data_IF_256490123044
#
_entry.id   IF_256490123044
#
_cell.length_a   1.000
_cell.length_b   1.000
_cell.length_c   1.000
_cell.angle_alpha   90.00
_cell.angle_beta   90.00
_cell.angle_gamma   90.00
#
_symmetry.space_group_name_H-M   'P 1'
#
loop_
_entity.id
_entity.type
_entity.pdbx_description
1 polymer ?
#
# COMPACT_ATOMS: atom_id res chain seq x y z
N UNK A 1 -57.19 33.34 -35.44
CA UNK A 1 -56.63 34.67 -34.91
C UNK A 1 -56.03 34.30 -33.41
N UNK A 2 -54.56 34.64 -33.68
CA UNK A 2 -53.59 34.53 -32.49
C UNK A 2 -53.63 33.99 -31.13
N UNK A 3 -52.39 33.02 -31.19
CA UNK A 3 -51.60 33.11 -29.51
C UNK A 3 -52.50 32.97 -28.32
N UNK A 4 -52.30 32.11 -27.25
CA UNK A 4 -50.64 31.77 -26.84
C UNK A 4 -51.02 30.43 -25.66
N UNK A 5 -49.83 29.74 -25.55
CA UNK A 5 -49.15 29.04 -24.59
C UNK A 5 -49.65 29.16 -23.07
N UNK A 6 -50.06 28.17 -22.12
CA UNK A 6 -49.23 28.00 -21.27
C UNK A 6 -49.58 26.53 -20.74
N UNK A 7 -48.17 26.07 -20.78
CA UNK A 7 -47.65 24.27 -20.12
C UNK A 7 -47.32 24.67 -18.94
N UNK A 8 -48.27 24.11 -17.81
CA UNK A 8 -47.97 23.48 -16.34
C UNK A 8 -48.14 22.17 -16.46
N UNK A 9 -47.42 21.43 -17.14
CA UNK A 9 -47.35 19.90 -16.30
C UNK A 9 -46.01 19.89 -15.46
N UNK A 10 -47.17 19.74 -14.10
CA UNK A 10 -46.61 19.97 -12.94
C UNK A 10 -45.38 18.43 -13.12
N UNK A 11 -43.94 18.86 -12.91
CA UNK A 11 -43.24 17.61 -13.07
C UNK A 11 -42.95 17.09 -11.89
N UNK A 12 -43.89 15.64 -11.80
CA UNK A 12 -43.09 14.29 -10.49
C UNK A 12 -41.44 14.19 -10.98
N UNK A 13 -40.37 15.09 -10.19
CA UNK A 13 -39.33 14.96 -9.75
C UNK A 13 -39.66 13.09 -9.16
N UNK A 14 -38.97 12.46 -10.01
CA UNK A 14 -38.79 11.05 -9.47
C UNK A 14 -37.52 11.32 -8.80
N UNK A 15 -37.20 11.38 -7.87
CA UNK A 15 -35.89 11.28 -6.59
C UNK A 15 -36.13 9.74 -6.80
N UNK A 16 -35.17 9.11 -7.59
CA UNK A 16 -34.36 8.29 -7.87
C UNK A 16 -33.42 8.12 -6.60
N UNK A 17 -33.39 7.82 -5.63
CA UNK A 17 -32.76 7.76 -4.36
C UNK A 17 -31.86 6.63 -5.00
N UNK A 18 -31.16 7.12 -5.64
CA UNK A 18 -29.76 6.09 -5.95
C UNK A 18 -29.52 5.71 -4.57
N UNK A 19 -29.62 4.73 -3.67
CA UNK A 19 -28.43 4.01 -2.71
C UNK A 19 -27.01 3.70 -3.58
N UNK A 20 -26.23 5.01 -3.72
CA UNK A 20 -25.09 4.72 -3.28
C UNK A 20 -24.33 3.70 -2.29
N UNK A 21 -25.16 2.38 -2.49
CA UNK A 21 -24.26 1.16 -1.61
C UNK A 21 -22.79 1.44 -2.28
N UNK A 22 -21.81 2.45 -1.37
CA UNK A 22 -20.91 2.60 -1.69
C UNK A 22 -19.48 1.21 -1.05
N UNK A 23 -19.97 0.16 -1.15
CA UNK A 23 -19.21 -0.98 -0.98
C UNK A 23 -18.18 -1.50 -2.25
N UNK A 24 -18.35 -0.81 -2.93
CA UNK A 24 -17.19 -0.24 -3.97
C UNK A 24 -15.90 -0.27 -3.19
N UNK A 25 -14.97 -0.87 -2.41
CA UNK A 25 -13.53 -1.12 -2.06
C UNK A 25 -12.89 -1.79 -2.85
N UNK A 26 -13.16 -1.95 -4.42
CA UNK A 26 -12.04 -2.56 -5.36
C UNK A 26 -10.84 -1.79 -5.53
N UNK A 27 -10.30 -2.37 -4.88
CA UNK A 27 -8.87 -1.48 -4.59
C UNK A 27 -7.57 -2.07 -5.24
N UNK A 28 -6.34 -1.72 -5.07
CA UNK A 28 -5.51 -1.87 -5.56
C UNK A 28 -5.08 -3.08 -4.09
N UNK A 29 -5.99 -3.81 -4.22
CA UNK A 29 -5.31 -5.10 -3.08
C UNK A 29 -5.96 -6.49 -3.32
N UNK A 30 -5.71 -7.51 -2.58
CA UNK A 30 -6.64 -8.73 -2.96
C UNK A 30 -7.78 -8.58 -2.04
N UNK A 31 -9.03 -9.16 -2.59
CA UNK A 31 -10.61 -8.92 -2.25
C UNK A 31 -10.69 -10.26 -1.65
N UNK A 32 -10.65 -10.83 -1.76
CA UNK A 32 -10.97 -12.64 -0.81
C UNK A 32 -9.81 -12.86 -0.31
N UNK A 33 -10.57 -13.76 0.88
CA UNK A 33 -9.57 -14.61 2.12
C UNK A 33 -9.18 -15.68 1.57
N UNK A 34 -8.22 -16.00 1.83
CA UNK A 34 -7.33 -17.01 1.72
C UNK A 34 -6.45 -16.41 0.45
N UNK A 35 -6.64 -15.37 0.01
CA UNK A 35 -5.63 -14.87 -1.37
C UNK A 35 -4.28 -15.24 -0.84
N UNK A 36 -3.29 -15.81 -1.91
CA UNK A 36 -2.19 -16.11 -1.93
C UNK A 36 -1.46 -15.43 -2.96
N UNK A 37 -0.28 -14.97 -2.57
CA UNK A 37 0.62 -13.82 -3.49
C UNK A 37 1.98 -14.23 -3.15
N UNK A 38 2.73 -15.02 -4.05
CA UNK A 38 4.32 -15.01 -3.99
C UNK A 38 5.29 -14.13 -4.45
N UNK A 39 6.08 -13.14 -4.12
CA UNK A 39 6.95 -12.36 -4.53
C UNK A 39 8.35 -12.97 -4.98
N UNK A 40 9.37 -12.89 -5.52
CA UNK A 40 10.45 -13.27 -5.60
C UNK A 40 10.68 -11.62 -5.87
N UNK A 41 12.49 -11.34 -5.01
CA UNK A 41 13.04 -10.50 -5.05
C UNK A 41 14.12 -10.80 -5.82
N UNK A 42 14.84 -9.52 -5.98
CA UNK A 42 15.84 -9.54 -6.91
C UNK A 42 17.34 -8.13 -6.60
N UNK A 43 18.20 -8.58 -6.45
CA UNK A 43 19.36 -8.12 -6.32
C UNK A 43 19.31 -6.98 -7.57
N UNK A 44 20.22 -5.96 -7.61
CA UNK A 44 20.51 -4.95 -9.09
C UNK A 44 21.13 -5.62 -10.37
N UNK A 45 21.60 -7.28 -10.19
CA UNK A 45 22.34 -7.58 -11.21
C UNK A 45 21.01 -8.79 -11.25
N UNK A 46 20.08 -8.77 -11.08
CA UNK A 46 18.83 -9.99 -11.71
C UNK A 46 19.20 -11.40 -10.82
N UNK A 47 19.89 -11.56 -9.69
CA UNK A 47 20.15 -12.53 -8.93
C UNK A 47 18.84 -12.66 -7.92
N UNK A 48 18.28 -13.76 -8.09
CA UNK A 48 17.15 -13.96 -6.97
C UNK A 48 17.99 -13.91 -5.30
N UNK A 49 17.39 -13.35 -4.56
CA UNK A 49 17.68 -13.02 -3.26
C UNK A 49 16.46 -13.51 -1.78
N UNK A 50 15.42 -13.92 -2.40
CA UNK A 50 14.59 -14.21 -1.41
C UNK A 50 13.38 -14.40 -2.35
N UNK A 51 12.56 -15.12 -0.75
CA UNK A 51 10.73 -14.73 -1.41
C UNK A 51 10.05 -14.44 -0.33
N UNK A 52 8.95 -14.02 -0.82
CA UNK A 52 7.82 -12.85 0.56
C UNK A 52 6.46 -13.48 -0.04
N UNK A 53 5.69 -14.34 0.89
CA UNK A 53 4.60 -14.68 0.85
C UNK A 53 3.61 -13.93 1.54
N UNK A 54 2.56 -13.66 0.65
CA UNK A 54 1.43 -12.58 1.02
C UNK A 54 0.14 -13.38 1.37
N UNK A 55 -0.65 -13.62 2.53
CA UNK A 55 -1.78 -14.18 2.11
C UNK A 55 -3.03 -12.94 3.21
N UNK A 56 -4.43 -12.94 2.47
CA UNK A 56 -5.34 -12.39 3.02
C UNK A 56 -5.65 -13.13 3.77
N UNK A 57 -5.69 -12.46 5.03
CA UNK A 57 -6.27 -13.27 6.71
C UNK A 57 -7.37 -13.30 6.67
N UNK A 58 -7.92 -12.12 7.08
CA UNK A 58 -8.99 -11.71 7.32
C UNK A 58 -9.69 -10.74 6.36
N UNK A 59 -10.75 -10.05 6.33
CA UNK A 59 -11.71 -8.95 5.88
C UNK A 59 -12.59 -8.77 6.71
N UNK A 60 -12.70 -7.35 7.15
CA UNK A 60 -13.75 -6.90 8.20
C UNK A 60 -14.43 -6.11 7.43
N UNK A 61 -16.10 -6.04 7.57
CA UNK A 61 -17.01 -4.87 7.26
C UNK A 61 -17.40 -4.83 8.83
N UNK A 62 -16.54 -2.54 8.37
CA UNK A 62 -17.23 -2.18 9.48
C UNK A 62 -18.30 -0.93 9.34
N UNK A 63 -18.41 -0.25 10.10
CA UNK A 63 -19.43 1.05 10.14
C UNK A 63 -19.10 1.87 9.03
N UNK A 64 -17.62 2.02 9.12
CA UNK A 64 -16.59 2.96 8.27
C UNK A 64 -16.70 2.59 7.08
N UNK A 65 -16.47 1.34 6.33
CA UNK A 65 -16.19 0.54 5.41
C UNK A 65 -14.93 -1.06 5.46
N UNK A 66 -14.02 -0.78 5.35
CA UNK A 66 -13.46 -2.46 5.27
C UNK A 66 -12.66 -2.10 5.75
N UNK A 67 -11.76 -3.45 6.71
CA UNK A 67 -10.54 -3.76 7.36
C UNK A 67 -10.28 -5.22 6.57
N UNK A 68 -8.87 -4.89 6.63
CA UNK A 68 -8.13 -6.24 5.91
C UNK A 68 -6.98 -6.25 6.45
N UNK A 69 -6.69 -7.46 6.87
CA UNK A 69 -5.34 -7.91 7.39
C UNK A 69 -4.47 -8.96 6.43
N UNK A 70 -3.33 -8.45 5.86
CA UNK A 70 -2.56 -9.01 5.29
C UNK A 70 -1.09 -9.85 6.33
N UNK A 71 -1.78 -11.31 5.95
CA UNK A 71 -0.32 -11.74 6.72
C UNK A 71 1.06 -11.95 5.67
N UNK A 72 1.84 -11.89 5.73
CA UNK A 72 3.44 -11.62 5.24
C UNK A 72 4.58 -13.02 5.80
N UNK A 73 5.24 -13.47 5.35
CA UNK A 73 5.68 -14.81 5.07
C UNK A 73 7.27 -14.25 4.64
N UNK A 74 8.45 -13.69 4.92
CA UNK A 74 9.81 -13.71 4.18
C UNK A 74 10.56 -14.82 4.37
N UNK A 75 10.80 -15.50 3.11
CA UNK A 75 11.53 -17.02 3.20
C UNK A 75 13.11 -16.72 2.54
N UNK A 76 14.09 -16.49 3.16
CA UNK A 76 15.69 -16.50 2.61
C UNK A 76 15.88 -17.54 1.67
N UNK A 77 17.08 -17.18 0.82
CA UNK A 77 17.76 -17.93 -0.35
C UNK A 77 18.27 -19.39 0.34
N UNK A 78 17.96 -19.80 1.44
CA UNK A 78 17.96 -21.29 2.03
C UNK A 78 16.52 -21.83 2.13
N UNK A 79 15.32 -21.02 1.89
CA UNK A 79 14.54 -21.42 2.98
C UNK A 79 14.39 -22.09 4.16
N UNK A 80 15.17 -21.46 5.18
CA UNK A 80 15.79 -22.00 6.47
C UNK A 80 15.07 -20.84 7.38
N UNK A 81 14.44 -19.87 6.83
CA UNK A 81 14.22 -18.80 8.19
C UNK A 81 12.92 -18.09 7.68
N UNK A 82 11.61 -18.30 8.52
CA UNK A 82 10.57 -17.29 7.88
C UNK A 82 10.44 -16.44 8.84
N UNK A 83 10.73 -15.04 8.20
CA UNK A 83 10.40 -13.77 8.71
C UNK A 83 8.91 -13.59 9.22
N UNK A 84 7.81 -13.43 9.83
CA UNK A 84 6.67 -13.37 9.67
C UNK A 84 5.97 -12.30 10.16
N UNK A 85 4.82 -11.54 9.52
CA UNK A 85 4.68 -10.24 9.89
C UNK A 85 3.17 -10.02 10.01
N UNK A 86 2.19 -8.83 10.09
CA UNK A 86 1.40 -8.57 9.37
C UNK A 86 1.02 -7.07 9.26
N UNK A 87 0.36 -6.98 8.31
CA UNK A 87 -0.31 -5.32 7.97
C UNK A 87 -1.91 -5.18 7.81
N UNK A 88 -2.48 -4.16 8.51
CA UNK A 88 -3.72 -3.82 7.79
C UNK A 88 -3.88 -2.61 6.79
N UNK A 89 -4.94 -2.79 6.40
CA UNK A 89 -5.47 -2.04 5.10
C UNK A 89 -7.13 -1.59 5.30
N UNK A 90 -7.16 -0.44 5.80
CA UNK A 90 -8.79 -0.11 5.65
C UNK A 90 -8.92 1.01 4.76
N UNK A 91 -10.20 0.93 4.56
CA UNK A 91 -10.64 1.31 2.93
C UNK A 91 -12.26 2.19 3.80
N UNK A 92 -12.37 3.56 3.79
CA UNK A 92 -13.37 4.03 4.34
C UNK A 92 -13.69 5.41 2.69
N UNK A 93 -15.31 4.70 2.08
CA UNK A 93 -15.23 6.23 0.93
C UNK A 93 -14.74 5.46 0.28
N UNK A 94 -14.12 6.68 -0.34
CA UNK A 94 -13.19 6.50 -2.18
C UNK A 94 -12.01 6.41 -1.59
N UNK A 95 -11.18 5.98 -0.40
CA UNK A 95 -9.45 6.28 -0.52
C UNK A 95 -9.23 4.96 0.72
N UNK A 96 -8.07 4.69 0.27
CA UNK A 96 -7.68 3.17 1.24
C UNK A 96 -6.25 3.95 1.82
N UNK A 97 -6.36 3.45 2.80
CA UNK A 97 -5.17 3.54 3.91
C UNK A 97 -4.09 2.47 4.66
N UNK A 98 -2.92 2.84 4.34
CA UNK A 98 -1.83 2.08 4.85
C UNK A 98 -1.46 2.68 6.18
N UNK A 99 -1.80 2.10 7.32
CA UNK A 99 -0.99 2.56 8.85
C UNK A 99 0.70 2.08 8.25
N UNK A 100 2.09 3.01 8.40
CA UNK A 100 2.66 2.98 7.91
C UNK A 100 3.47 2.46 9.34
N UNK A 101 3.06 2.28 10.77
CA UNK A 101 3.66 1.89 11.90
C UNK A 101 3.76 0.10 11.72
N UNK A 102 2.62 -0.58 10.45
CA UNK A 102 2.57 -1.47 10.39
C UNK A 102 3.69 -1.99 9.42
N UNK A 103 4.60 -0.99 9.07
CA UNK A 103 5.83 -1.36 8.64
C UNK A 103 6.85 -1.82 8.88
N UNK A 104 7.13 -1.73 10.82
CA UNK A 104 7.79 -2.06 11.46
C UNK A 104 7.98 -3.38 11.78
N UNK A 105 9.04 -4.10 11.19
CA UNK A 105 8.89 -5.46 11.48
C UNK A 105 8.70 -6.14 12.99
N UNK A 106 8.34 -6.94 13.42
CA UNK A 106 7.76 -7.36 14.80
C UNK A 106 8.76 -7.87 15.10
N UNK A 107 10.34 -8.84 14.41
CA UNK A 107 11.61 -9.20 14.99
C UNK A 107 12.29 -7.42 15.38
N UNK A 108 12.35 -6.82 14.60
CA UNK A 108 12.82 -5.27 14.66
C UNK A 108 12.38 -5.14 16.49
N UNK A 109 11.11 -4.81 16.62
CA UNK A 109 10.10 -4.45 17.99
C UNK A 109 11.17 -5.46 19.14
N UNK A 110 11.04 -6.92 18.89
CA UNK A 110 11.95 -7.63 19.55
C UNK A 110 13.01 -7.57 20.04
N UNK A 111 13.65 -7.12 19.31
CA UNK A 111 15.37 -6.79 19.00
C UNK A 111 15.18 -5.84 20.00
N UNK A 112 14.47 -4.76 20.12
CA UNK A 112 14.31 -3.75 20.75
C UNK A 112 13.97 -3.72 22.50
N UNK A 113 13.86 -5.32 22.85
CA UNK A 113 13.81 -5.43 24.18
C UNK A 113 12.97 -5.00 25.31
N UNK A 114 13.32 -4.49 26.36
CA UNK A 114 12.84 -3.33 27.13
C UNK A 114 12.55 -2.43 27.36
N UNK A 115 12.76 -1.30 25.88
CA UNK A 115 12.74 -0.25 25.74
C UNK A 115 11.53 0.29 25.66
N UNK A 116 11.18 1.73 26.69
CA UNK A 116 10.40 2.31 26.23
C UNK A 116 9.67 2.85 24.57
N UNK A 117 8.93 2.32 23.89
CA UNK A 117 8.74 2.75 22.28
C UNK A 117 7.85 3.42 22.36
N UNK A 118 7.68 4.98 21.44
CA UNK A 118 6.94 5.99 21.33
C UNK A 118 7.38 5.73 19.98
N UNK A 119 5.68 5.48 19.17
CA UNK A 119 5.48 5.54 17.57
C UNK A 119 4.38 6.64 17.46
N UNK A 120 4.69 7.51 16.37
CA UNK A 120 3.85 8.01 15.61
C UNK A 120 3.85 8.00 14.61
N UNK A 121 2.95 7.87 13.95
CA UNK A 121 2.67 7.42 12.21
C UNK A 121 1.42 8.27 11.70
N UNK A 122 1.47 8.33 10.49
CA UNK A 122 0.71 9.21 9.83
C UNK A 122 -0.33 7.74 8.73
N UNK A 123 -1.30 7.91 8.06
CA UNK A 123 -1.87 6.99 7.42
C UNK A 123 -1.57 7.57 5.83
N UNK A 124 -0.86 6.49 5.28
CA UNK A 124 -0.41 6.85 3.49
C UNK A 124 -2.41 6.71 2.96
N UNK A 125 -2.94 7.77 2.39
CA UNK A 125 -3.95 7.66 1.56
C UNK A 125 -3.73 7.49 0.48
N UNK A 126 -4.73 6.81 -0.42
CA UNK A 126 -4.88 6.44 -1.71
C UNK A 126 -5.76 6.31 -1.77
N UNK A 127 -6.01 6.70 -3.59
CA UNK A 127 -7.71 6.95 -4.40
C UNK A 127 -8.13 5.61 -4.75
N UNK A 128 -9.33 5.09 -4.65
CA UNK A 128 -9.63 3.78 -5.20
C UNK A 128 -9.83 4.67 -6.77
N UNK A 129 -9.96 5.88 -7.39
CA UNK A 129 -9.97 6.31 -8.24
C UNK A 129 -9.06 6.78 -8.74
N UNK A 130 -8.16 6.50 -9.10
CA UNK A 130 -6.83 7.06 -9.64
C UNK A 130 -6.71 7.63 -10.79
N UNK A 131 -5.91 9.00 -11.07
CA UNK A 131 -5.46 9.57 -12.14
C UNK A 131 -4.38 9.64 -12.68
N UNK A 132 -4.24 9.50 -13.88
CA UNK A 132 -2.12 10.06 -14.33
C UNK A 132 -1.83 11.53 -14.22
N UNK A 133 -0.67 11.49 -13.32
CA UNK A 133 -0.40 12.47 -13.05
C UNK A 133 -0.71 13.52 -11.46
N UNK A 134 -1.89 12.14 -10.66
CA UNK A 134 -1.95 13.32 -9.51
C UNK A 134 -0.61 12.94 -8.75
N UNK A 135 -0.70 13.68 -7.51
CA UNK A 135 0.25 13.97 -6.23
C UNK A 135 -0.65 13.11 -5.25
N UNK A 136 -0.47 12.53 -4.12
CA UNK A 136 -0.82 11.93 -3.25
C UNK A 136 -0.13 12.85 -1.85
N UNK A 137 -0.68 12.88 -0.74
CA UNK A 137 -0.32 13.54 0.44
C UNK A 137 1.00 12.91 1.06
N UNK A 138 2.33 13.20 1.36
CA UNK A 138 3.23 13.06 2.06
C UNK A 138 2.86 11.90 3.38
N UNK A 139 3.94 11.34 3.98
CA UNK A 139 3.49 10.76 5.26
C UNK A 139 4.37 10.78 6.12
N UNK A 140 4.43 10.66 7.21
CA UNK A 140 5.95 10.75 8.20
C UNK A 140 5.35 9.71 9.12
N UNK A 141 6.46 8.72 9.42
CA UNK A 141 6.78 7.80 10.76
C UNK A 141 7.73 8.32 11.65
N UNK A 142 7.45 8.42 13.30
CA UNK A 142 8.68 8.57 14.22
C UNK A 142 8.64 7.62 15.11
N UNK A 143 9.57 6.92 15.41
CA UNK A 143 10.21 5.79 16.07
C UNK A 143 11.00 6.62 17.28
N UNK A 144 10.48 6.90 18.41
CA UNK A 144 11.07 6.94 19.86
C UNK A 144 11.77 5.99 20.70
N UNK A 145 12.63 5.21 21.44
CA UNK A 145 12.93 4.29 21.81
C UNK A 145 14.36 5.10 23.19
N UNK A 146 13.40 4.84 24.47
CA UNK A 146 13.93 4.98 25.64
C UNK A 146 14.73 4.15 26.43
N UNK A 147 15.49 3.90 27.25
CA UNK A 147 15.41 3.59 28.74
C UNK A 147 15.47 4.22 29.83
N UNK A 148 14.86 3.80 30.84
CA UNK A 148 14.65 4.72 32.11
C UNK A 148 14.58 6.10 32.14
N UNK A 149 13.78 6.55 30.59
CA UNK A 149 13.26 7.84 30.61
C UNK A 149 14.40 8.63 29.39
N UNK A 150 15.51 8.16 29.44
CA UNK A 150 16.33 8.76 28.29
C UNK A 150 16.38 8.04 27.39
N UNK A 151 16.20 9.24 26.10
CA UNK A 151 16.06 8.73 24.66
C UNK A 151 17.35 7.96 24.11
N UNK A 152 17.51 7.11 23.55
CA UNK A 152 18.08 6.18 23.05
C UNK A 152 18.48 5.61 21.88
N UNK A 153 17.41 6.46 20.98
CA UNK A 153 16.92 6.27 19.74
C UNK A 153 16.15 6.68 19.49
N UNK A 154 16.24 7.84 18.31
CA UNK A 154 15.20 8.62 17.22
C UNK A 154 15.25 7.69 15.98
N UNK A 155 13.97 7.67 15.06
CA UNK A 155 14.46 7.46 13.65
C UNK A 155 12.59 7.96 12.89
N UNK A 156 12.92 8.84 12.33
CA UNK A 156 12.09 9.31 11.17
C UNK A 156 12.09 8.79 9.53
N UNK A 157 10.80 8.56 9.30
CA UNK A 157 10.68 7.88 7.92
C UNK A 157 9.83 9.04 7.27
N UNK A 158 10.23 9.46 6.69
CA UNK A 158 9.39 10.16 5.17
C UNK A 158 9.08 9.52 4.47
N UNK A 159 7.63 9.54 3.96
CA UNK A 159 7.33 9.23 2.36
C UNK A 159 7.06 10.60 1.97
N UNK A 160 7.70 10.86 0.81
CA UNK A 160 7.28 12.23 0.10
C UNK A 160 7.17 12.47 -1.51
N UNK A 161 7.14 13.16 -2.29
CA UNK A 161 6.69 12.95 -3.63
C UNK A 161 6.50 11.71 -3.80
N UNK A 162 5.40 11.47 -4.07
CA UNK A 162 3.98 10.49 -4.02
C UNK A 162 3.22 11.07 -5.19
N UNK A 163 3.50 9.82 -6.17
CA UNK A 163 2.82 10.16 -7.25
C UNK A 163 2.02 8.87 -8.32
N UNK A 164 1.27 9.35 -8.74
CA UNK A 164 0.71 8.11 -10.05
C UNK A 164 1.40 8.44 -11.51
N UNK A 165 1.71 7.98 -11.61
CA UNK A 165 2.69 7.97 -12.85
C UNK A 165 2.13 8.13 -14.15
N UNK A 166 1.33 6.82 -14.16
CA UNK A 166 0.35 6.15 -15.16
C UNK A 166 -0.07 4.87 -15.02
N UNK A 167 -0.52 4.41 -16.22
CA UNK A 167 -1.06 3.09 -16.26
C UNK A 167 -0.38 2.53 -17.53
N UNK A 168 -0.15 1.48 -17.04
CA UNK A 168 0.66 0.40 -18.17
C UNK A 168 0.47 -1.25 -18.10
N UNK A 169 0.69 -1.84 -19.35
CA UNK A 169 0.78 -3.97 -18.94
C UNK A 169 1.80 -3.83 -18.09
N UNK A 170 1.53 -4.94 -17.21
CA UNK A 170 3.43 -5.57 -16.71
C UNK A 170 3.01 -7.07 -16.78
N UNK A 171 4.03 -7.85 -17.26
CA UNK A 171 3.98 -8.97 -17.42
C UNK A 171 4.59 -9.46 -15.99
N UNK A 172 4.42 -10.83 -15.67
CA UNK A 172 5.17 -11.64 -14.80
C UNK A 172 4.83 -13.13 -14.52
N UNK A 173 5.73 -13.28 -14.23
CA UNK A 173 5.45 -15.03 -14.11
C UNK A 173 3.74 -15.23 -13.44
N UNK A 174 3.12 -14.64 -13.02
CA UNK A 174 2.02 -14.54 -12.48
C UNK A 174 0.80 -14.55 -13.26
N UNK A 175 1.54 -13.76 -14.57
CA UNK A 175 0.50 -12.95 -15.45
C UNK A 175 0.77 -12.10 -16.41
N UNK A 176 -0.24 -11.27 -16.80
CA UNK A 176 -0.05 -10.39 -17.35
C UNK A 176 -1.08 -9.23 -16.63
N UNK A 177 -0.82 -8.00 -16.24
CA UNK A 177 -1.95 -7.49 -15.15
C UNK A 177 -1.96 -5.96 -16.04
N UNK A 178 -2.88 -4.93 -16.20
CA UNK A 178 -3.22 -3.74 -16.02
C UNK A 178 -3.05 -2.80 -14.74
N UNK A 179 -1.76 -2.32 -14.91
CA UNK A 179 -1.01 -1.92 -13.67
C UNK A 179 -1.29 0.00 -13.33
N UNK A 180 -1.63 0.09 -12.43
CA UNK A 180 -1.69 1.71 -11.84
C UNK A 180 0.03 1.98 -11.50
N UNK A 181 0.94 2.85 -12.17
CA UNK A 181 2.34 3.03 -11.69
C UNK A 181 2.21 4.28 -10.53
N UNK A 182 2.66 4.00 -9.42
CA UNK A 182 3.27 4.25 -8.58
C UNK A 182 4.31 4.98 -8.02
N UNK A 183 4.88 6.28 -7.96
CA UNK A 183 6.38 6.53 -7.48
C UNK A 183 6.44 7.17 -6.00
N UNK A 184 7.42 6.90 -5.53
CA UNK A 184 7.47 7.86 -4.23
C UNK A 184 8.82 7.72 -3.59
N UNK A 185 9.59 8.86 -2.88
CA UNK A 185 10.88 9.02 -2.28
C UNK A 185 10.22 8.19 -0.70
N UNK A 186 11.08 7.63 -0.38
CA UNK A 186 11.48 7.35 0.92
C UNK A 186 12.66 7.85 1.99
N UNK A 187 12.55 8.54 3.15
CA UNK A 187 14.00 9.13 3.54
C UNK A 187 14.09 9.05 4.79
N UNK A 188 14.79 8.20 5.52
CA UNK A 188 15.36 7.37 7.18
C UNK A 188 15.88 8.31 7.61
N UNK A 189 15.60 8.68 8.80
CA UNK A 189 16.62 9.72 9.54
C UNK A 189 16.76 9.01 10.64
N UNK A 190 17.95 8.60 10.86
CA UNK A 190 18.85 7.95 12.36
C UNK A 190 20.10 8.72 12.38
N UNK A 191 21.17 7.85 12.84
CA UNK A 191 22.32 8.59 13.17
C UNK A 191 22.79 8.87 11.54
N UNK A 192 22.66 8.11 10.54
CA UNK A 192 22.88 8.59 9.17
C UNK A 192 21.22 9.04 8.32
N UNK A 193 21.12 9.63 7.25
CA UNK A 193 20.50 9.70 6.80
C UNK A 193 20.52 8.87 5.25
N UNK A 194 19.66 8.15 4.94
CA UNK A 194 19.51 7.14 4.04
C UNK A 194 17.91 7.87 3.33
N UNK A 195 18.25 7.93 1.83
CA UNK A 195 17.27 8.36 0.87
C UNK A 195 17.27 7.65 -0.47
N UNK A 196 16.14 7.19 -0.71
CA UNK A 196 15.90 5.96 -1.68
C UNK A 196 14.36 6.36 -2.54
N UNK A 197 14.57 6.36 -3.82
CA UNK A 197 13.26 6.23 -4.51
C UNK A 197 12.41 4.87 -5.02
N UNK A 198 11.71 4.81 -4.90
CA UNK A 198 10.65 3.16 -5.28
C UNK A 198 9.72 4.16 -6.16
N UNK A 199 9.46 3.07 -7.74
CA UNK A 199 8.47 2.69 -8.11
C UNK A 199 7.36 1.34 -7.70
N UNK A 200 6.35 1.28 -7.98
CA UNK A 200 5.83 0.22 -7.67
C UNK A 200 4.27 0.56 -8.48
N UNK A 201 3.91 -1.09 -8.86
CA UNK A 201 2.83 -1.29 -9.74
C UNK A 201 1.90 -2.11 -9.30
N UNK A 202 0.66 -1.59 -9.34
CA UNK A 202 -0.19 -2.09 -8.36
C UNK A 202 -1.45 -2.48 -9.68
N UNK A 203 -1.97 -3.92 -9.49
CA UNK A 203 -3.69 -3.72 -9.62
C UNK A 203 -4.50 -4.28 -9.54
N UNK A 204 -5.69 -3.39 -9.85
CA UNK A 204 -7.02 -3.60 -8.60
C UNK A 204 -7.52 -4.86 -8.62
N UNK A 205 -7.65 -5.26 -7.46
CA UNK A 205 -7.83 -6.68 -6.72
C UNK A 205 -7.20 -7.68 -6.70
N UNK A 206 -5.71 -7.15 -6.94
CA UNK A 206 -4.60 -8.05 -6.99
C UNK A 206 -3.39 -7.27 -5.86
N UNK A 207 -3.67 -6.35 -6.04
CA UNK A 207 -2.08 -5.33 -5.33
C UNK A 207 -1.37 -5.02 -6.21
N UNK A 208 -0.19 -5.38 -5.30
CA UNK A 208 1.45 -5.25 -5.60
C UNK A 208 1.86 -6.49 -6.72
N UNK A 209 2.52 -6.05 -8.42
CA UNK A 209 2.50 -6.56 -9.11
C UNK A 209 3.92 -6.84 -9.69
N UNK A 210 4.78 -5.62 -9.12
CA UNK A 210 6.31 -5.40 -9.09
C UNK A 210 6.51 -3.75 -8.32
N UNK A 211 7.49 -4.04 -8.20
CA UNK A 211 8.57 -2.90 -7.23
C UNK A 211 9.96 -2.96 -7.52
N UNK A 212 10.11 -1.78 -8.02
CA UNK A 212 11.95 -1.35 -8.06
C UNK A 212 12.05 -0.54 -7.12
N UNK A 213 13.21 -0.60 -6.69
CA UNK A 213 13.80 0.11 -6.10
C UNK A 213 15.59 1.23 -5.98
N UNK A 214 15.71 2.00 -5.97
CA UNK A 214 16.72 3.05 -7.20
C UNK A 214 17.56 4.03 -5.72
N UNK A 215 18.70 3.83 -5.40
CA UNK A 215 19.46 4.55 -4.95
C UNK A 215 19.35 5.97 -5.60
N UNK A 216 19.88 6.83 -4.72
CA UNK A 216 20.29 8.64 -5.00
C UNK A 216 20.30 8.84 -6.16
N UNK A 217 21.33 8.12 -6.62
CA UNK A 217 21.62 8.21 -8.44
C UNK A 217 20.55 7.98 -9.73
N UNK A 218 19.20 7.39 -8.87
CA UNK A 218 18.31 6.76 -10.16
C UNK A 218 19.16 5.13 -10.98
N UNK A 219 20.09 4.84 -9.84
CA UNK A 219 20.34 3.57 -10.38
C UNK A 219 19.51 2.45 -9.68
N UNK A 220 18.91 1.13 -10.41
CA UNK A 220 18.02 0.01 -9.87
C UNK A 220 18.93 -0.63 -9.11
N UNK A 221 18.55 -1.03 -7.44
CA UNK A 221 19.23 -1.69 -6.51
C UNK A 221 18.45 -2.46 -6.22
N UNK A 222 17.35 -3.12 -6.26
CA UNK A 222 16.69 -4.18 -6.07
C UNK A 222 14.87 -4.04 -7.13
N UNK A 223 14.47 -5.18 -6.84
CA UNK A 223 13.44 -5.24 -7.27
C UNK A 223 12.68 -6.35 -6.87
N UNK A 224 11.34 -6.42 -6.79
CA UNK A 224 10.37 -7.67 -5.95
C UNK A 224 9.43 -7.62 -7.02
N UNK A 225 8.83 -8.66 -7.73
CA UNK A 225 8.02 -9.18 -8.82
C UNK A 225 7.04 -10.33 -8.09
N UNK A 226 5.60 -10.51 -8.43
CA UNK A 226 4.36 -11.40 -8.16
C UNK A 226 5.03 -12.42 -9.35
N UNK A 227 5.20 -13.98 -8.61
CA UNK A 227 5.36 -14.90 -9.27
C UNK A 227 4.73 -15.91 -9.11
N UNK A 228 3.74 -15.89 -8.38
CA UNK A 228 2.20 -16.85 -8.30
C UNK A 228 1.41 -16.31 -7.59
N UNK A 229 0.44 -16.38 -7.89
CA UNK A 229 -0.83 -15.84 -7.23
C UNK A 229 -2.10 -16.87 -7.17
N UNK A 230 -2.92 -17.14 -6.11
CA UNK A 230 -3.69 -18.04 -6.02
C UNK A 230 -5.38 -17.36 -5.23
N UNK A 231 -6.14 -16.90 -5.61
CA UNK A 231 -7.23 -16.53 -5.48
C UNK A 231 -8.13 -17.16 -4.98
#
# INVERSE_FOLDING_TARGET
MNKSISFLSLLGVLVLLSAFSSDNCEGYFPYKEGTRLEYTSYDKKGKEEGKMIMTLQEKKSTDAGLEITMATEIVDEKNKEALNGSFGIRCEGDKFYFDMSNMIPAEMMESMGEMDMEITSDYLEFPANAVAGQTLPDGTMTIKAGLNGVNVMNMTVLVTDRRIDGFEQVTTPAGTFDCMKYSFTTTTKMMFTVTSSSTTWLAKEVGNVKTENYDNKGRLESSSVLTAASF
#
